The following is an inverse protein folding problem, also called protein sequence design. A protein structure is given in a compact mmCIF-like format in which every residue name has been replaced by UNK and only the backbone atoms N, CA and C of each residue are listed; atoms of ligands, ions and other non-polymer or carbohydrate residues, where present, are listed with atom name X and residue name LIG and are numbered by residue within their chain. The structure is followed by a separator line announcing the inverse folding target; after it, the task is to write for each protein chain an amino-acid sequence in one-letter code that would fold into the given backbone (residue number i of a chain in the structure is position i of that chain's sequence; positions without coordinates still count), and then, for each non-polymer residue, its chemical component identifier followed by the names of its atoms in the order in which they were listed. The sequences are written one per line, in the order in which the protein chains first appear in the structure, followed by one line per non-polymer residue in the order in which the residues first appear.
data_IF_792797063834
#
_entry.id   IF_792797063834
#
_cell.length_a   1.000
_cell.length_b   1.000
_cell.length_c   1.000
_cell.angle_alpha   90.00
_cell.angle_beta   90.00
_cell.angle_gamma   90.00
#
_symmetry.space_group_name_H-M   'P 1'
#
loop_
_entity.id
_entity.type
_entity.pdbx_description
1 polymer ?
#
# COMPACT_ATOMS: atom_id res chain seq x y z
N UNK A 1 0.28 -12.93 6.96
CA UNK A 1 0.28 -12.62 5.65
C UNK A 1 0.91 -13.10 4.78
N UNK A 2 0.21 -13.70 3.38
CA UNK A 2 0.91 -14.73 2.72
C UNK A 2 1.65 -13.63 1.47
N UNK A 3 2.34 -14.10 0.71
CA UNK A 3 3.67 -13.69 0.25
C UNK A 3 3.59 -14.11 -1.43
N UNK A 4 3.04 -13.27 -2.68
CA UNK A 4 3.02 -13.71 -3.31
C UNK A 4 4.65 -13.88 -4.26
N UNK A 5 5.02 -14.61 -4.92
CA UNK A 5 6.18 -14.80 -5.02
C UNK A 5 7.19 -14.68 -6.11
N UNK A 6 6.20 -13.45 -6.83
CA UNK A 6 6.24 -12.50 -8.05
C UNK A 6 6.90 -11.04 -7.79
N UNK A 7 6.50 -11.01 -6.34
CA UNK A 7 7.05 -9.62 -5.98
C UNK A 7 7.76 -9.67 -5.02
N UNK A 8 8.99 -8.59 -5.16
CA UNK A 8 10.04 -8.83 -3.37
C UNK A 8 9.09 -8.63 -2.23
N UNK A 9 9.83 -9.41 -1.48
CA UNK A 9 8.80 -9.54 -0.43
C UNK A 9 8.46 -7.94 0.64
N UNK A 10 9.88 -7.35 0.38
CA UNK A 10 9.61 -5.38 0.85
C UNK A 10 9.01 -5.23 0.19
N UNK A 11 8.70 -5.12 -0.92
CA UNK A 11 7.72 -4.13 -1.51
C UNK A 11 6.31 -4.81 -1.39
N UNK A 12 5.72 -6.06 -0.96
CA UNK A 12 4.94 -6.49 -0.48
C UNK A 12 4.26 -5.76 0.92
N UNK A 13 5.57 -5.79 1.65
CA UNK A 13 5.28 -5.41 2.80
C UNK A 13 4.87 -3.55 3.10
N UNK A 14 5.96 -3.13 2.35
CA UNK A 14 5.71 -1.38 2.05
C UNK A 14 4.41 -1.10 1.90
N UNK A 15 4.10 -1.98 0.28
CA UNK A 15 2.07 -1.95 0.40
C UNK A 15 1.50 -1.99 1.29
N UNK A 16 1.51 -3.19 2.10
CA UNK A 16 0.69 -3.36 3.48
C UNK A 16 0.98 -1.90 4.06
N UNK A 17 1.72 -1.70 4.23
CA UNK A 17 1.89 -0.76 5.71
C UNK A 17 1.08 0.39 5.14
N UNK A 18 1.20 1.12 3.70
CA UNK A 18 0.50 1.97 2.97
C UNK A 18 -0.76 1.88 2.71
N UNK A 19 -1.43 0.72 2.77
CA UNK A 19 -2.71 0.44 2.75
C UNK A 19 -3.14 0.98 4.07
N UNK A 20 -2.53 0.03 5.09
CA UNK A 20 -2.97 0.28 6.80
C UNK A 20 -3.29 2.08 7.00
N UNK A 21 -1.95 2.71 6.47
CA UNK A 21 -2.17 4.28 6.48
C UNK A 21 -3.13 5.04 6.11
N UNK A 22 -3.49 4.58 4.63
CA UNK A 22 -4.43 5.11 3.79
C UNK A 22 -6.02 4.73 4.26
N UNK A 23 -5.98 3.86 5.37
CA UNK A 23 -7.35 3.65 5.49
C UNK A 23 -7.48 4.12 7.07
N UNK A 24 -6.65 4.54 7.51
CA UNK A 24 -6.85 5.18 9.17
C UNK A 24 -6.24 3.38 9.46
N UNK A 25 -6.29 3.00 9.53
CA UNK A 25 -5.54 1.63 10.68
C UNK A 25 -4.17 1.97 11.47
N UNK A 26 -3.44 2.67 10.83
CA UNK A 26 -2.10 3.34 10.98
C UNK A 26 -2.42 5.01 11.08
N UNK A 27 -2.38 5.44 11.99
CA UNK A 27 -2.96 6.47 11.75
C UNK A 27 -1.59 7.64 11.29
N UNK A 28 -1.95 9.02 11.15
CA UNK A 28 -0.67 9.78 11.22
C UNK A 28 -0.09 10.59 12.39
N UNK A 29 0.81 10.35 12.30
CA UNK A 29 2.22 10.97 13.93
C UNK A 29 2.08 9.36 14.43
N UNK A 30 1.35 8.33 14.14
CA UNK A 30 1.71 7.40 14.58
C UNK A 30 3.02 6.89 14.96
N UNK A 31 3.26 6.14 16.30
CA UNK A 31 4.60 5.59 16.35
C UNK A 31 4.52 4.04 15.72
N UNK A 32 5.94 3.87 14.61
CA UNK A 32 5.67 2.63 13.93
C UNK A 32 6.23 1.02 14.76
N UNK A 33 5.95 -0.38 14.72
CA UNK A 33 6.74 -1.02 15.42
C UNK A 33 8.25 -0.70 14.76
N UNK A 34 8.98 -1.30 16.26
CA UNK A 34 10.69 -1.37 15.80
C UNK A 34 11.14 -2.47 14.25
N UNK A 35 11.81 -2.08 13.75
CA UNK A 35 12.46 -2.94 12.61
C UNK A 35 12.34 -4.52 13.03
N UNK A 36 12.57 -4.77 14.09
CA UNK A 36 12.72 -6.14 15.14
C UNK A 36 11.20 -6.62 15.54
N UNK A 37 10.37 -5.39 15.92
CA UNK A 37 8.82 -6.04 15.63
C UNK A 37 7.96 -6.05 14.40
N UNK A 38 8.74 -5.37 13.60
CA UNK A 38 8.22 -5.31 12.38
C UNK A 38 8.22 -6.68 11.57
N UNK A 39 9.93 -7.31 12.16
CA UNK A 39 9.84 -7.93 11.76
C UNK A 39 9.07 -9.39 11.97
N UNK A 40 9.06 -9.65 13.16
CA UNK A 40 8.58 -10.64 13.90
C UNK A 40 6.82 -10.63 13.04
N UNK A 41 6.28 -9.38 13.15
CA UNK A 41 4.73 -9.20 12.63
C UNK A 41 4.75 -9.70 11.42
N UNK A 42 5.88 -9.36 10.39
CA UNK A 42 5.52 -9.91 9.04
C UNK A 42 6.34 -11.07 8.99
N UNK A 43 6.79 -11.81 9.65
CA UNK A 43 7.53 -13.01 9.59
C UNK A 43 9.01 -13.11 8.50
N UNK A 44 9.60 -11.72 8.45
CA UNK A 44 10.80 -11.18 7.89
C UNK A 44 12.12 -11.25 8.40
N UNK A 45 12.76 -11.13 7.72
CA UNK A 45 14.56 -10.94 8.21
C UNK A 45 14.53 -9.37 8.35
N UNK A 46 15.15 -9.07 9.35
CA UNK A 46 15.49 -7.80 10.18
C UNK A 46 15.93 -7.02 9.67
N UNK A 47 16.64 -7.57 8.36
CA UNK A 47 17.36 -6.59 7.44
C UNK A 47 16.24 -6.21 6.44
N UNK A 48 15.66 -6.91 5.61
CA UNK A 48 14.51 -6.67 5.18
C UNK A 48 12.94 -5.57 5.91
N UNK A 49 12.86 -5.74 6.86
CA UNK A 49 12.32 -4.80 8.06
C UNK A 49 12.81 -3.50 7.91
N UNK A 50 14.19 -3.60 7.63
CA UNK A 50 14.82 -2.28 7.92
C UNK A 50 14.88 -1.56 6.75
N UNK A 51 15.02 -2.21 5.48
CA UNK A 51 15.00 -1.39 4.08
C UNK A 51 13.40 -1.41 3.89
N UNK A 52 12.34 -2.08 4.01
CA UNK A 52 11.15 -1.41 4.47
C UNK A 52 10.91 -0.09 4.86
N UNK A 53 11.34 0.13 6.16
CA UNK A 53 11.91 1.18 6.55
C UNK A 53 12.22 2.86 5.72
N UNK A 54 13.56 1.76 5.74
CA UNK A 54 14.56 2.84 4.53
C UNK A 54 14.07 3.52 3.75
N UNK A 55 12.67 2.74 2.65
CA UNK A 55 12.03 2.94 1.61
C UNK A 55 10.92 3.77 2.10
N UNK A 56 10.19 3.67 2.82
CA UNK A 56 9.33 4.70 3.94
C UNK A 56 9.72 6.00 3.64
N UNK A 57 10.93 6.31 4.81
CA UNK A 57 11.72 7.31 4.59
C UNK A 57 11.79 8.13 3.23
N UNK A 58 12.45 7.50 2.49
CA UNK A 58 12.77 7.90 1.50
C UNK A 58 11.63 8.54 0.45
N UNK A 59 10.60 8.25 0.90
CA UNK A 59 9.44 8.44 0.46
C UNK A 59 8.66 9.63 1.04
N UNK A 60 9.12 9.69 2.26
CA UNK A 60 8.47 10.66 3.31
C UNK A 60 7.17 10.10 3.86
N UNK A 61 7.40 8.72 3.87
CA UNK A 61 5.91 8.60 4.36
C UNK A 61 5.84 8.42 5.88
N UNK A 62 7.29 8.04 6.55
CA UNK A 62 7.31 7.92 8.13
C UNK A 62 8.79 8.40 8.13
N UNK A 63 9.17 8.59 9.36
CA UNK A 63 10.34 9.79 9.46
C UNK A 63 11.02 8.47 11.30
N UNK A 64 12.42 8.87 10.94
CA UNK A 64 12.49 8.35 11.92
C UNK A 64 13.40 9.74 13.15
N UNK A 65 12.74 9.65 14.66
CA UNK A 65 13.11 10.54 15.55
C UNK A 65 13.98 10.03 16.54
N UNK A 66 15.20 10.40 16.72
CA UNK A 66 16.80 9.83 16.81
C UNK A 66 16.17 9.19 18.79
N UNK A 67 16.33 8.12 19.14
CA UNK A 67 15.76 8.26 20.77
C UNK A 67 14.35 7.95 20.58
N UNK A 68 13.39 7.95 20.06
CA UNK A 68 12.40 7.74 19.90
C UNK A 68 11.50 6.93 19.41
N UNK A 69 12.13 6.49 18.16
CA UNK A 69 11.33 5.63 17.23
C UNK A 69 10.76 6.44 15.90
N UNK A 70 10.23 4.94 14.88
CA UNK A 70 10.05 5.99 13.48
C UNK A 70 8.76 6.13 13.68
N UNK A 71 8.00 6.93 13.11
CA UNK A 71 6.52 7.57 13.11
C UNK A 71 6.10 7.84 11.65
N UNK A 72 4.70 7.57 11.52
CA UNK A 72 3.89 7.80 10.11
C UNK A 72 4.34 9.55 9.93
N UNK A 73 4.44 10.41 9.06
CA UNK A 73 4.19 11.61 8.59
C UNK A 73 2.78 12.24 9.11
N UNK A 74 3.19 13.49 9.65
CA UNK A 74 1.92 14.37 9.98
C UNK A 74 1.30 14.58 8.52
N UNK A 75 1.88 15.00 7.66
CA UNK A 75 1.66 15.30 6.05
C UNK A 75 0.96 14.85 5.56
N UNK A 76 -0.75 14.97 5.48
CA UNK A 76 -1.77 14.22 5.02
C UNK A 76 -1.73 14.41 3.49
N UNK A 77 -0.40 15.90 2.75
CA UNK A 77 -0.53 15.73 1.05
C UNK A 77 0.27 14.12 0.97
N UNK A 78 1.18 14.00 1.61
CA UNK A 78 2.10 13.10 1.49
C UNK A 78 1.20 11.66 1.55
N UNK A 79 0.13 11.19 2.36
CA UNK A 79 -0.55 10.14 2.38
C UNK A 79 -1.77 10.25 1.01
N UNK A 80 -2.35 11.67 0.59
CA UNK A 80 -3.25 11.82 -0.32
C UNK A 80 -2.14 11.44 -1.98
N UNK A 81 -1.22 11.55 -1.75
CA UNK A 81 -0.53 11.86 -3.23
C UNK A 81 0.03 9.98 -3.37
N UNK A 82 0.22 9.33 -2.31
CA UNK A 82 0.82 7.73 -2.05
C UNK A 82 -0.65 7.04 -2.61
N UNK A 83 -1.58 7.16 -1.98
CA UNK A 83 -3.69 7.13 -2.35
C UNK A 83 -3.41 6.66 -3.86
N UNK A 84 -3.65 8.17 -4.62
CA UNK A 84 -3.64 8.33 -5.92
C UNK A 84 -2.80 7.61 -6.73
N UNK A 85 -1.14 6.93 -6.50
CA UNK A 85 -0.26 6.91 -6.89
C UNK A 85 -1.12 5.04 -6.90
N UNK A 86 -1.54 4.28 -5.59
CA UNK A 86 -1.85 3.07 -5.57
C UNK A 86 -2.45 3.03 -7.13
N UNK A 87 -4.12 4.30 -6.68
CA UNK A 87 -4.96 4.15 -7.72
C UNK A 87 -4.83 3.53 -8.94
N UNK A 88 -3.66 4.77 -9.44
CA UNK A 88 -3.37 4.96 -10.75
C UNK A 88 -2.90 3.34 -11.21
N UNK A 89 -1.94 3.19 -10.16
CA UNK A 89 -0.64 1.36 -10.79
C UNK A 89 -2.27 0.63 -10.76
N UNK A 90 -2.81 0.85 -10.25
CA UNK A 90 -4.45 -0.44 -9.98
C UNK A 90 -4.89 -0.28 -11.53
N UNK A 91 -5.27 0.89 -12.04
CA UNK A 91 -5.96 1.18 -13.03
C UNK A 91 -5.49 0.98 -14.39
N UNK A 92 -4.19 1.28 -14.11
CA UNK A 92 -2.75 0.82 -15.04
C UNK A 92 -3.43 -0.56 -15.98
N UNK A 93 -2.65 -1.64 -14.25
CA UNK A 93 -2.80 -3.11 -14.69
C UNK A 93 -4.17 -3.29 -15.25
N UNK A 94 -5.08 -2.78 -14.65
CA UNK A 94 -6.69 -3.69 -14.90
C UNK A 94 -6.93 -3.14 -16.36
N UNK A 95 -6.89 -1.67 -17.06
CA UNK A 95 -6.54 -1.09 -17.87
C UNK A 95 -6.04 -2.15 -18.98
N UNK A 96 -4.87 -2.48 -18.93
CA UNK A 96 -3.62 -3.54 -19.12
C UNK A 96 -4.61 -4.71 -20.15
N UNK A 97 -4.95 -5.12 -18.93
CA UNK A 97 -5.57 -7.02 -18.37
C UNK A 97 -7.25 -6.88 -19.45
N UNK A 98 -7.54 -5.41 -19.34
CA UNK A 98 -9.26 -5.44 -20.14
C UNK A 98 -8.92 -5.04 -21.41
N UNK A 99 -8.10 -4.52 -22.03
CA UNK A 99 -7.19 -4.56 -23.29
C UNK A 99 -7.21 -5.57 -24.30
N UNK A 100 -6.14 -6.84 -23.15
CA UNK A 100 -6.09 -7.89 -23.54
C UNK A 100 -6.83 -8.92 -23.82
N UNK A 101 -8.04 -8.38 -23.38
CA UNK A 101 -9.43 -9.16 -23.19
C UNK A 101 -10.52 -8.30 -24.70
N UNK A 102 -9.51 -7.67 -25.22
CA UNK A 102 -10.71 -7.23 -26.35
C UNK A 102 -12.32 -6.31 -25.93
N UNK A 103 -11.81 -5.64 -24.50
CA UNK A 103 -13.08 -4.90 -24.12
C UNK A 103 -12.49 -3.50 -24.25
N UNK A 104 -13.87 -2.68 -24.66
CA UNK A 104 -13.08 -1.51 -24.41
C UNK A 104 -13.90 -0.45 -23.08
N UNK A 105 -13.00 0.47 -23.03
CA UNK A 105 -13.16 1.05 -21.42
C UNK A 105 -14.75 1.78 -21.08
N UNK A 106 -15.42 1.81 -22.16
CA UNK A 106 -17.37 2.25 -22.40
C UNK A 106 -17.71 0.52 -22.15
N UNK A 107 -17.22 -0.28 -22.17
CA UNK A 107 -17.75 -1.77 -21.53
C UNK A 107 -17.28 -2.13 -20.23
N UNK A 108 -16.20 -1.82 -20.19
CA UNK A 108 -15.58 -2.25 -19.10
C UNK A 108 -16.17 -0.98 -17.69
N UNK A 109 -16.34 -0.07 -17.86
CA UNK A 109 -17.96 0.51 -17.01
C UNK A 109 -18.49 0.03 -16.81
N UNK A 110 -19.28 -0.17 -17.95
CA UNK A 110 -20.44 -1.21 -17.62
C UNK A 110 -20.62 -2.56 -16.53
N UNK A 111 -19.06 -3.12 -17.28
CA UNK A 111 -18.94 -4.42 -16.40
C UNK A 111 -18.83 -3.99 -15.23
N UNK A 112 -17.89 -2.82 -14.54
CA UNK A 112 -17.62 -2.45 -13.05
C UNK A 112 -18.85 -2.10 -12.27
N UNK A 113 -20.22 -1.62 -12.96
CA UNK A 113 -21.13 -0.67 -12.00
C UNK A 113 -21.95 -2.33 -12.21
N UNK A 114 -22.20 -3.19 -12.97
CA UNK A 114 -22.91 -4.23 -13.07
C UNK A 114 -22.47 -5.17 -12.19
N UNK A 115 -20.89 -5.63 -11.57
CA UNK A 115 -20.50 -6.26 -10.37
C UNK A 115 -20.35 -5.57 -9.50
N UNK A 116 -20.54 -4.09 -8.87
CA UNK A 116 -20.49 -3.28 -8.06
C UNK A 116 -22.01 -4.07 -7.49
N UNK A 117 -22.70 -3.72 -8.24
CA UNK A 117 -24.42 -3.67 -7.53
C UNK A 117 -24.41 -5.13 -7.41
N UNK A 118 -24.48 -6.16 -8.54
CA UNK A 118 -24.30 -7.85 -7.92
C UNK A 118 -23.52 -8.04 -6.25
N UNK A 119 -22.76 -7.02 -5.66
CA UNK A 119 -21.57 -7.97 -5.27
C UNK A 119 -22.03 -6.54 -3.50
N UNK A 120 -22.41 -5.47 -3.72
CA UNK A 120 -23.42 -4.68 -2.60
C UNK A 120 -22.00 -4.06 -1.55
N UNK A 121 -20.56 -4.58 -2.13
CA UNK A 121 -19.46 -4.14 -1.44
C UNK A 121 -19.14 -2.72 -0.65
N UNK A 122 -20.09 -2.45 -1.10
CA UNK A 122 -20.09 -0.56 -1.15
C UNK A 122 -20.40 -0.21 0.31
N UNK A 123 -20.17 -0.66 1.20
CA UNK A 123 -20.25 -0.85 2.49
C UNK A 123 -18.98 -0.08 3.14
#
# INVERSE_FOLDING_TARGET
MQYDSKLPIYLQVINSIKMDIINNRIACGQKLPSSRELAVQYTINPNTAARVYQELEREGVCFTKRGMGTFVTEDETIIRAIRSEMADEAIVVFLKRIKELGISVDEAVEFIRHKEEETDVSK
#
